data_IF_843866621941
#
_entry.id   IF_843866621941
#
_cell.length_a   1.000
_cell.length_b   1.000
_cell.length_c   1.000
_cell.angle_alpha   90.00
_cell.angle_beta   90.00
_cell.angle_gamma   90.00
#
_symmetry.space_group_name_H-M   'P 1'
#
loop_
_entity.id
_entity.type
_entity.pdbx_description
1 polymer ?
#
# COMPACT_ATOMS: atom_id res chain seq x y z
N UNK A 1 -14.67 10.99 31.18
CA UNK A 1 -14.27 9.89 30.24
C UNK A 1 -14.29 8.77 31.31
N UNK A 2 -14.79 7.51 30.78
CA UNK A 2 -14.72 6.34 31.55
C UNK A 2 -13.55 5.95 31.51
N UNK A 3 -13.44 5.01 32.48
CA UNK A 3 -12.56 3.91 32.48
C UNK A 3 -12.04 3.22 31.45
N UNK A 4 -13.07 2.77 30.55
CA UNK A 4 -13.02 1.75 29.39
C UNK A 4 -12.96 2.47 28.27
N UNK A 5 -13.21 3.99 28.20
CA UNK A 5 -12.72 4.92 27.24
C UNK A 5 -11.26 4.61 26.88
N UNK A 6 -10.98 4.96 28.01
CA UNK A 6 -9.38 5.18 28.27
C UNK A 6 -8.88 4.04 27.79
N UNK A 7 -9.18 2.88 28.69
CA UNK A 7 -8.45 1.64 28.00
C UNK A 7 -8.86 1.18 26.71
N UNK A 8 -9.76 1.64 26.18
CA UNK A 8 -9.99 1.50 24.72
C UNK A 8 -9.22 2.61 23.47
N UNK A 9 -8.43 3.28 23.96
CA UNK A 9 -7.77 4.48 23.44
C UNK A 9 -6.48 4.05 23.90
N UNK A 10 -6.16 3.49 24.91
CA UNK A 10 -4.90 2.97 25.02
C UNK A 10 -4.24 1.66 24.27
N UNK A 11 -5.52 0.85 24.47
CA UNK A 11 -5.20 -0.54 23.08
C UNK A 11 -5.25 -0.03 21.88
N UNK A 12 -6.28 0.83 21.14
CA UNK A 12 -5.80 1.52 19.92
C UNK A 12 -4.31 2.15 19.57
N UNK A 13 -3.91 3.00 20.54
CA UNK A 13 -2.66 3.49 20.33
C UNK A 13 -1.69 2.43 20.55
N UNK A 14 -1.78 1.40 20.91
CA UNK A 14 -0.87 0.16 21.11
C UNK A 14 -0.62 -0.27 19.88
N UNK A 15 -1.70 -0.76 19.29
CA UNK A 15 -2.19 -1.11 18.01
C UNK A 15 -1.89 -0.66 16.57
N UNK A 16 -2.02 0.25 16.65
CA UNK A 16 -1.24 1.67 15.73
C UNK A 16 0.05 1.68 15.58
N UNK A 17 0.77 2.15 16.73
CA UNK A 17 2.10 1.59 16.73
C UNK A 17 2.96 0.42 16.06
N UNK A 18 1.69 -0.72 16.93
CA UNK A 18 1.92 -1.92 16.04
C UNK A 18 2.72 -1.95 14.94
N UNK A 19 1.43 -1.39 13.71
CA UNK A 19 0.92 -1.35 12.50
C UNK A 19 2.02 -0.36 11.91
N UNK A 20 2.22 0.61 12.32
CA UNK A 20 3.62 2.06 11.52
C UNK A 20 5.14 1.20 11.85
N UNK A 21 5.24 -0.18 12.86
CA UNK A 21 6.49 -0.53 13.15
C UNK A 21 6.64 -1.79 12.03
N UNK A 22 5.67 -2.71 12.36
CA UNK A 22 5.25 -3.94 10.91
C UNK A 22 5.22 -3.43 9.53
N UNK A 23 4.87 -2.37 9.22
CA UNK A 23 4.67 -0.95 8.27
C UNK A 23 6.12 -0.72 7.21
N UNK A 24 7.35 -0.54 8.70
CA UNK A 24 8.47 0.58 8.15
C UNK A 24 9.35 -1.25 7.75
N UNK A 25 9.17 -2.52 8.27
CA UNK A 25 9.87 -3.54 8.33
C UNK A 25 8.90 -4.41 6.66
N UNK A 26 8.05 -3.95 6.69
CA UNK A 26 7.44 -4.43 5.12
C UNK A 26 7.98 -2.96 4.26
N UNK A 27 8.05 -2.08 4.39
CA UNK A 27 8.95 -1.27 3.23
C UNK A 27 10.23 -1.51 3.16
N UNK A 28 10.70 -1.83 4.44
CA UNK A 28 12.08 -2.41 4.23
C UNK A 28 12.49 -4.00 3.30
N UNK A 29 11.38 -4.81 3.82
CA UNK A 29 11.66 -6.03 2.82
C UNK A 29 11.42 -5.29 1.29
N UNK A 30 9.95 -4.83 1.08
CA UNK A 30 9.84 -4.93 -0.34
C UNK A 30 11.08 -4.23 -1.22
N UNK A 31 11.57 -3.19 -0.48
CA UNK A 31 12.60 -2.26 -1.36
C UNK A 31 14.02 -2.86 -0.79
N UNK A 32 14.29 -3.91 0.04
CA UNK A 32 15.29 -5.18 -0.16
C UNK A 32 14.84 -6.24 -1.34
N UNK A 33 14.05 -6.74 -1.58
CA UNK A 33 13.60 -7.82 -2.55
C UNK A 33 13.68 -7.06 -3.54
N UNK A 34 13.45 -5.72 -3.81
CA UNK A 34 13.37 -5.05 -5.50
C UNK A 34 14.60 -4.86 -5.60
N UNK A 35 16.00 -4.13 -4.91
CA UNK A 35 17.25 -4.10 -5.09
C UNK A 35 17.60 -5.40 -5.52
N UNK A 36 17.47 -6.59 -5.28
CA UNK A 36 17.67 -7.83 -5.45
C UNK A 36 17.46 -8.10 -6.99
N UNK A 37 16.22 -8.01 -7.24
CA UNK A 37 15.50 -8.60 -8.53
C UNK A 37 15.53 -7.86 -9.60
N UNK A 38 15.83 -6.38 -9.48
CA UNK A 38 15.82 -5.25 -10.66
C UNK A 38 17.15 -4.94 -10.74
N UNK A 39 17.17 -4.43 -12.03
CA UNK A 39 18.74 -3.96 -12.65
C UNK A 39 18.59 -2.77 -13.33
N UNK A 40 17.43 -2.09 -13.59
CA UNK A 40 17.50 -0.49 -13.70
C UNK A 40 17.38 0.43 -12.95
N UNK A 41 18.63 1.26 -13.00
CA UNK A 41 19.08 2.39 -12.25
C UNK A 41 17.57 3.27 -12.02
N UNK A 42 16.74 3.38 -12.77
CA UNK A 42 15.78 4.28 -12.69
C UNK A 42 14.33 3.64 -12.02
N UNK A 43 14.09 2.42 -12.11
CA UNK A 43 13.21 1.85 -11.30
C UNK A 43 13.58 1.86 -9.86
N UNK A 44 14.71 1.32 -9.80
CA UNK A 44 15.52 1.54 -7.83
C UNK A 44 15.33 2.76 -7.34
N UNK A 45 15.50 3.86 -8.53
CA UNK A 45 15.44 5.43 -7.74
C UNK A 45 13.80 5.67 -7.40
N UNK A 46 13.31 5.18 -8.53
CA UNK A 46 11.70 5.75 -8.27
C UNK A 46 10.69 4.84 -7.28
N UNK A 47 11.20 3.20 -7.02
CA UNK A 47 10.71 2.78 -5.65
C UNK A 47 11.58 3.06 -4.88
N UNK A 48 12.92 3.61 -4.24
CA UNK A 48 13.15 4.38 -3.58
C UNK A 48 12.72 5.58 -2.71
N UNK A 49 12.52 6.65 -4.11
CA UNK A 49 11.50 7.76 -3.58
C UNK A 49 10.09 6.99 -3.23
N UNK A 50 9.50 6.17 -3.66
CA UNK A 50 8.22 5.62 -3.48
C UNK A 50 8.14 5.21 -1.74
N UNK A 51 9.15 4.32 -1.60
CA UNK A 51 9.52 3.52 -0.57
C UNK A 51 9.82 4.33 0.91
N UNK A 52 11.07 4.73 0.44
CA UNK A 52 11.64 6.07 1.08
C UNK A 52 11.19 6.98 1.69
N UNK A 53 9.90 7.69 0.71
CA UNK A 53 8.64 8.73 1.24
C UNK A 53 8.22 8.33 1.86
N UNK A 54 7.71 6.95 1.77
CA UNK A 54 6.78 6.61 2.72
C UNK A 54 7.57 5.80 4.11
N UNK A 55 8.64 5.36 3.97
CA UNK A 55 9.07 4.81 5.25
C UNK A 55 9.43 6.50 6.41
N UNK A 56 9.90 7.53 5.70
CA UNK A 56 9.98 9.09 6.62
C UNK A 56 8.64 9.49 6.84
N UNK A 57 7.31 9.11 6.70
CA UNK A 57 6.17 9.49 6.03
C UNK A 57 5.46 8.46 7.73
N UNK A 58 5.68 7.38 7.23
CA UNK A 58 5.68 6.23 8.67
C UNK A 58 6.16 6.75 10.24
N UNK A 59 7.16 6.96 9.61
CA UNK A 59 8.35 7.35 11.20
C UNK A 59 8.02 8.76 11.18
N UNK A 60 7.20 9.75 10.68
CA UNK A 60 6.67 11.23 10.98
C UNK A 60 5.91 10.80 11.85
N UNK A 61 4.53 10.28 11.47
CA UNK A 61 3.62 9.27 11.91
C UNK A 61 3.62 8.52 13.42
N UNK A 62 4.69 7.96 13.37
CA UNK A 62 5.15 7.28 15.09
C UNK A 62 5.81 8.11 15.53
N UNK A 63 6.73 9.39 15.62
CA UNK A 63 6.66 10.22 16.21
C UNK A 63 5.54 11.19 16.73
N UNK A 64 4.21 11.95 15.64
CA UNK A 64 3.01 11.96 16.12
C UNK A 64 2.77 11.09 17.30
N UNK A 65 2.40 10.30 17.10
CA UNK A 65 1.88 9.39 17.67
C UNK A 65 2.39 9.11 19.10
N UNK A 66 3.36 9.42 19.40
CA UNK A 66 4.34 9.24 20.78
C UNK A 66 4.25 10.31 21.36
N UNK A 67 4.08 11.64 20.76
CA UNK A 67 3.58 13.18 21.53
C UNK A 67 2.49 13.33 21.92
N UNK A 68 1.54 12.45 21.98
CA UNK A 68 -0.02 12.39 22.07
C UNK A 68 -0.59 12.63 21.05
N UNK A 69 -0.16 12.40 19.61
CA UNK A 69 -1.47 12.49 18.75
C UNK A 69 -2.40 11.92 18.23
N UNK A 70 -3.12 11.78 18.09
CA UNK A 70 -4.89 10.97 18.05
C UNK A 70 -4.48 10.29 17.26
N UNK A 71 -4.51 8.37 17.94
CA UNK A 71 -4.65 7.46 16.92
C UNK A 71 -5.18 6.84 16.05
N UNK A 72 -6.50 7.55 15.92
CA UNK A 72 -7.41 7.23 14.83
C UNK A 72 -7.03 8.31 13.57
N UNK A 73 -6.66 9.87 13.51
CA UNK A 73 -6.28 10.17 12.45
C UNK A 73 -4.78 9.71 12.09
N UNK A 74 -3.95 9.00 13.13
CA UNK A 74 -2.75 8.38 13.01
C UNK A 74 -3.08 7.50 11.84
N UNK A 75 -4.10 6.29 12.32
CA UNK A 75 -4.50 5.24 11.69
C UNK A 75 -4.35 5.44 10.21
N UNK A 76 -5.49 6.29 10.09
CA UNK A 76 -5.99 6.71 8.76
C UNK A 76 -4.70 7.26 8.07
N UNK A 77 -4.23 8.49 8.11
CA UNK A 77 -2.76 8.50 7.58
C UNK A 77 -1.90 7.73 7.01
N UNK A 78 -2.11 7.14 7.78
CA UNK A 78 -1.01 5.56 8.28
C UNK A 78 -1.64 4.85 6.60
N UNK A 79 -2.63 4.66 7.36
CA UNK A 79 -3.76 3.89 5.73
C UNK A 79 -3.39 4.47 4.23
N UNK A 80 -3.47 5.45 3.87
CA UNK A 80 -3.55 6.38 3.10
C UNK A 80 -2.29 6.24 2.55
N UNK A 81 -0.90 6.20 3.03
CA UNK A 81 0.17 5.77 2.05
C UNK A 81 0.21 4.17 2.06
N UNK A 82 -0.24 3.79 2.80
CA UNK A 82 -0.64 2.44 2.39
C UNK A 82 -0.84 2.21 1.03
N UNK A 83 -2.19 2.48 0.60
CA UNK A 83 -2.81 2.55 -0.76
C UNK A 83 -2.26 3.77 -1.74
N UNK A 84 -1.25 4.59 -1.19
CA UNK A 84 0.02 5.38 -1.96
C UNK A 84 0.70 4.22 -2.65
N UNK A 85 1.51 3.69 -1.44
CA UNK A 85 2.10 2.76 -2.00
C UNK A 85 1.59 1.04 -3.10
N UNK A 86 0.75 1.08 -2.39
CA UNK A 86 -0.01 -0.17 -3.32
C UNK A 86 -0.26 -0.24 -4.53
N UNK A 87 -0.37 1.76 -5.16
CA UNK A 87 -0.84 1.79 -6.53
C UNK A 87 0.38 2.35 -6.63
N UNK A 88 1.25 3.07 -6.38
CA UNK A 88 2.91 3.13 -7.05
C UNK A 88 3.40 2.30 -7.33
N UNK A 89 3.99 1.45 -6.53
CA UNK A 89 4.62 0.16 -7.30
C UNK A 89 4.37 -0.45 -8.58
N UNK A 90 3.02 -1.08 -8.87
CA UNK A 90 2.78 -1.82 -10.00
C UNK A 90 3.07 -0.48 -11.01
N UNK A 91 2.72 0.36 -10.95
CA UNK A 91 2.49 1.81 -11.69
C UNK A 91 4.24 1.94 -12.48
N UNK A 92 4.95 1.99 -11.21
CA UNK A 92 6.57 2.21 -11.45
C UNK A 92 7.01 0.71 -12.25
N UNK A 93 6.57 -0.53 -12.05
CA UNK A 93 7.18 -1.45 -12.43
C UNK A 93 6.40 -1.98 -14.27
N UNK A 94 5.56 -1.69 -14.12
CA UNK A 94 4.69 -1.24 -15.45
C UNK A 94 5.76 -0.50 -16.11
N UNK A 95 6.19 0.76 -15.47
CA UNK A 95 7.05 1.81 -16.58
C UNK A 95 8.54 1.12 -16.85
N UNK A 96 8.80 0.56 -15.68
CA UNK A 96 9.80 -0.49 -15.93
C UNK A 96 10.27 -1.33 -16.74
N UNK A 97 9.19 -1.61 -17.50
CA UNK A 97 9.15 -3.03 -17.98
C UNK A 97 8.76 -2.82 -19.37
N UNK A 98 9.03 -1.49 -19.67
CA UNK A 98 8.80 -1.07 -21.27
C UNK A 98 7.73 0.06 -21.89
N UNK A 99 6.34 -0.29 -20.27
CA UNK A 99 5.33 -0.06 -20.82
C UNK A 99 4.03 -0.19 -21.54
N UNK A 100 3.70 0.88 -22.54
CA UNK A 100 2.75 0.43 -23.95
C UNK A 100 3.54 -0.20 -24.97
N UNK A 101 4.67 0.11 -24.64
CA UNK A 101 5.92 -0.19 -26.01
C UNK A 101 6.39 -1.84 -25.91
N UNK A 102 5.79 -2.52 -25.06
CA UNK A 102 6.30 -3.76 -24.75
C UNK A 102 5.16 -4.72 -23.97
N UNK A 103 4.74 -4.19 -22.56
CA UNK A 103 3.90 -5.45 -22.07
C UNK A 103 2.69 -5.01 -22.19
N UNK A 104 1.91 -3.81 -22.24
CA UNK A 104 0.38 -3.32 -22.46
C UNK A 104 -0.27 -3.19 -20.78
N UNK A 105 -1.30 -2.82 -20.68
CA UNK A 105 -2.52 -2.01 -19.40
C UNK A 105 -2.46 -3.77 -18.96
N UNK A 106 -2.44 -4.56 -19.82
CA UNK A 106 -2.57 -6.49 -18.94
C UNK A 106 -1.95 -6.60 -18.37
N UNK A 107 -0.25 -6.59 -18.25
CA UNK A 107 0.41 -6.14 -17.02
C UNK A 107 -0.02 -6.07 -15.66
N UNK A 108 -1.39 -5.25 -15.44
CA UNK A 108 -2.05 -5.00 -14.19
C UNK A 108 -2.77 -6.49 -13.59
N UNK A 109 -2.97 -7.47 -14.58
CA UNK A 109 -3.90 -8.21 -14.26
C UNK A 109 -2.85 -9.79 -13.64
N UNK A 110 -1.70 -9.55 -14.04
CA UNK A 110 -0.79 -10.69 -14.04
C UNK A 110 -0.03 -10.01 -12.92
N UNK A 111 0.07 -9.31 -12.53
CA UNK A 111 0.58 -9.14 -10.99
C UNK A 111 -0.05 -9.38 -9.74
N UNK A 112 0.65 -9.83 -9.07
CA UNK A 112 -0.24 -10.72 -7.65
C UNK A 112 -0.22 -9.94 -6.56
N UNK A 113 -1.10 -8.16 -7.01
CA UNK A 113 -1.29 -7.51 -5.86
C UNK A 113 -2.20 -7.83 -4.93
N UNK A 114 -3.04 -8.55 -4.93
CA UNK A 114 -3.92 -9.19 -4.17
C UNK A 114 -3.02 -9.47 -3.00
N UNK A 115 -1.69 -10.32 -3.54
CA UNK A 115 -1.11 -10.55 -1.89
C UNK A 115 -0.20 -9.71 -1.22
N UNK A 116 0.03 -8.81 -1.86
CA UNK A 116 0.62 -7.47 -1.33
C UNK A 116 -0.73 -6.99 -0.43
N UNK A 117 -1.86 -6.91 -1.09
CA UNK A 117 -2.85 -5.86 -0.54
C UNK A 117 -3.44 -6.76 0.69
N UNK A 118 -3.44 -8.17 1.10
CA UNK A 118 -4.25 -9.06 1.91
C UNK A 118 -2.83 -8.57 3.49
N UNK A 119 -1.43 -8.89 2.77
CA UNK A 119 -0.43 -8.57 4.00
C UNK A 119 -0.59 -7.05 4.68
N UNK A 120 -0.86 -6.39 3.50
CA UNK A 120 -1.03 -4.60 4.53
C UNK A 120 -2.19 -4.88 5.41
N UNK A 121 -3.51 -5.60 4.93
CA UNK A 121 -4.79 -5.35 5.80
C UNK A 121 -4.48 -6.49 6.47
N UNK A 122 -3.55 -7.30 6.82
CA UNK A 122 -3.71 -8.11 7.88
C UNK A 122 -2.61 -7.49 8.97
N UNK A 123 -1.75 -6.47 8.55
CA UNK A 123 -0.86 -5.72 8.83
C UNK A 123 -1.80 -4.75 9.88
N UNK A 124 -2.70 -3.86 9.31
CA UNK A 124 -3.77 -2.89 9.49
C UNK A 124 -4.83 -3.28 10.39
N UNK A 125 -4.81 -4.72 10.40
CA UNK A 125 -6.18 -5.48 11.43
C UNK A 125 -5.74 -5.60 13.07
N UNK A 126 -4.23 -6.12 13.00
CA UNK A 126 -3.67 -6.14 14.55
C UNK A 126 -3.73 -4.76 15.18
N UNK A 127 -4.22 -3.71 14.17
CA UNK A 127 -4.66 -2.58 15.42
C UNK A 127 -5.99 -2.19 15.87
N UNK A 128 -6.91 -3.54 15.82
CA UNK A 128 -7.95 -3.99 15.93
C UNK A 128 -9.26 -3.23 15.72
N UNK A 129 -8.97 -1.99 14.77
CA UNK A 129 -10.02 -1.20 14.09
C UNK A 129 -10.57 -1.76 12.98
N UNK A 130 -11.30 -2.48 12.66
CA UNK A 130 -12.27 -2.92 11.17
C UNK A 130 -11.86 -1.71 10.22
N UNK A 131 -12.09 -0.27 10.76
CA UNK A 131 -11.78 0.63 9.67
C UNK A 131 -10.78 0.80 8.81
N UNK A 132 -9.75 0.55 9.61
CA UNK A 132 -8.13 0.44 8.59
C UNK A 132 -8.07 -0.61 7.28
N UNK A 133 -8.58 -1.94 7.61
CA UNK A 133 -8.42 -3.01 6.39
C UNK A 133 -9.48 -2.31 5.87
N UNK A 134 -10.65 -2.12 6.39
CA UNK A 134 -11.68 -1.57 5.15
C UNK A 134 -11.49 -0.26 4.01
N UNK A 135 -10.81 0.54 4.82
CA UNK A 135 -10.39 1.66 3.51
C UNK A 135 -9.23 1.27 3.01
N UNK A 136 -8.89 0.39 3.15
CA UNK A 136 -7.74 -0.55 2.31
C UNK A 136 -8.13 -1.11 1.19
N UNK A 137 -9.34 -1.98 1.48
CA UNK A 137 -10.14 -2.22 0.61
C UNK A 137 -11.06 -1.60 -0.27
N UNK A 138 -11.43 -0.60 0.20
CA UNK A 138 -11.83 0.91 -0.51
C UNK A 138 -11.10 1.24 -1.56
N UNK A 139 -10.25 1.40 -1.18
CA UNK A 139 -8.75 1.69 -1.87
C UNK A 139 -8.55 0.84 -3.01
N UNK A 140 -8.07 -0.40 -2.77
CA UNK A 140 -7.97 -1.52 -3.65
C UNK A 140 -8.88 -1.60 -4.41
N UNK A 141 -10.13 -2.00 -4.49
CA UNK A 141 -11.52 -1.93 -5.46
C UNK A 141 -11.06 -0.37 -6.50
N UNK A 142 -10.86 0.57 -5.68
CA UNK A 142 -10.45 2.31 -6.71
C UNK A 142 -9.20 1.60 -7.71
N UNK A 143 -8.14 1.50 -7.07
CA UNK A 143 -6.98 0.89 -7.93
C UNK A 143 -7.55 -0.15 -8.77
N UNK A 144 -8.04 -1.54 -8.58
CA UNK A 144 -8.37 -2.32 -9.37
C UNK A 144 -9.50 -1.56 -10.79
N UNK A 145 -10.23 -0.91 -10.23
CA UNK A 145 -11.04 -0.44 -11.40
C UNK A 145 -10.20 0.30 -12.25
N UNK A 146 -9.23 1.59 -11.75
CA UNK A 146 -8.96 2.26 -12.43
C UNK A 146 -7.66 1.28 -13.61
N UNK A 147 -7.40 0.45 -12.93
CA UNK A 147 -6.60 -0.76 -14.23
C UNK A 147 -7.20 -0.92 -15.34
N UNK A 148 -8.48 -1.37 -14.64
CA UNK A 148 -9.56 -2.03 -15.23
C UNK A 148 -9.85 -1.28 -16.43
N UNK A 149 -10.39 -0.33 -16.30
CA UNK A 149 -10.51 0.84 -17.06
C UNK A 149 -9.45 1.48 -17.76
N UNK A 150 -8.21 1.25 -18.11
CA UNK A 150 -7.48 0.57 -18.65
C UNK A 150 -7.16 0.22 -19.84
N UNK A 151 -6.81 -0.84 -19.02
CA UNK A 151 -6.94 -2.38 -19.78
C UNK A 151 -8.03 -2.37 -20.94
N UNK A 152 -9.29 -2.07 -20.38
CA UNK A 152 -10.94 -1.86 -21.32
C UNK A 152 -10.69 -0.50 -22.94
N UNK A 153 -9.87 0.19 -22.37
CA UNK A 153 -9.64 1.39 -22.82
C UNK A 153 -8.64 0.65 -23.74
N UNK A 154 -7.30 -0.11 -23.75
CA UNK A 154 -6.34 -0.46 -25.20
C UNK A 154 -6.80 -1.08 -26.19
N UNK A 155 -6.68 -0.80 -27.33
CA UNK A 155 -7.62 -1.08 -28.69
C UNK A 155 -6.88 -2.81 -28.80
N UNK A 156 -5.53 -3.14 -27.62
CA UNK A 156 -5.01 -4.59 -28.37
C UNK A 156 -5.90 -5.62 -27.61
N UNK A 157 -7.03 -4.60 -26.22
CA UNK A 157 -7.17 -6.14 -25.55
C UNK A 157 -8.29 -6.94 -26.27
N UNK A 158 -8.56 -8.21 -26.36
CA UNK A 158 -8.89 -8.74 -26.72
C UNK A 158 -9.93 -9.49 -25.24
N UNK A 159 -11.04 -9.36 -25.76
CA UNK A 159 -12.23 -9.42 -24.96
C UNK A 159 -13.22 -10.79 -25.49
N UNK A 160 -12.47 -12.03 -25.19
CA UNK A 160 -12.71 -13.31 -25.15
C UNK A 160 -13.78 -13.31 -24.60
N UNK A 161 -15.25 -13.79 -24.94
CA UNK A 161 -16.41 -14.02 -24.19
C UNK A 161 -16.91 -15.72 -25.00
N UNK A 162 -15.53 -16.22 -24.06
CA UNK A 162 -16.19 -18.12 -23.96
C UNK A 162 -17.05 -18.65 -23.73
N UNK A 163 -18.10 -19.16 -24.31
CA UNK A 163 -19.32 -19.50 -24.14
C UNK A 163 -19.48 -20.83 -22.35
#
# INVERSE_FOLDING_TARGET
>A
MSEVDQLLLAREKKGVRFALVARLGMLGIVFGLHVFLYHTIGELALVGLLCGGAAIGTAALLMHLDRQGCPKLTGYLATMLDVLVLSGLPVIWYIGTGADQVVGPQFFLQTRMTVGVLMVMVVNALAFRPAYPLVIAVGFVAIYGGFSGMILNDPRTAITTDP
#
